data_IF_002846651718
#
_entry.id   IF_002846651718
#
_cell.length_a   1.000
_cell.length_b   1.000
_cell.length_c   1.000
_cell.angle_alpha   90.00
_cell.angle_beta   90.00
_cell.angle_gamma   90.00
#
_symmetry.space_group_name_H-M   'P 1'
#
loop_
_entity.id
_entity.type
_entity.pdbx_description
1 polymer ?
#
# COMPACT_ATOMS: atom_id res chain seq x y z
N UNK A 1 10.90 21.78 3.38
CA UNK A 1 9.94 21.08 4.46
C UNK A 1 9.88 21.71 5.98
N UNK A 2 9.45 22.08 6.75
CA UNK A 2 9.52 22.45 8.61
C UNK A 2 10.28 21.02 9.06
N UNK A 3 11.28 21.56 10.00
CA UNK A 3 11.82 20.16 10.65
C UNK A 3 10.50 19.44 11.49
N UNK A 4 10.78 18.30 12.20
CA UNK A 4 9.97 17.78 12.96
C UNK A 4 9.51 18.82 14.29
N UNK A 5 10.89 19.37 14.51
CA UNK A 5 10.58 20.49 16.05
C UNK A 5 10.01 21.41 15.78
N UNK A 6 10.28 22.06 14.73
CA UNK A 6 9.29 23.62 14.33
C UNK A 6 7.57 22.63 14.13
N UNK A 7 7.09 21.87 13.24
CA UNK A 7 6.12 21.57 13.53
C UNK A 7 5.36 21.42 15.19
N UNK A 8 6.52 20.95 15.68
CA UNK A 8 5.68 20.91 16.79
C UNK A 8 5.66 21.38 17.87
N UNK A 9 6.13 22.80 17.22
CA UNK A 9 5.99 23.83 18.02
C UNK A 9 5.21 24.91 17.78
N UNK A 10 4.58 24.58 16.84
CA UNK A 10 3.33 25.46 16.34
C UNK A 10 1.89 25.11 16.32
N UNK A 11 1.79 23.88 16.98
CA UNK A 11 0.85 22.73 17.33
C UNK A 11 0.45 23.18 19.11
N UNK A 12 -0.73 23.46 19.36
CA UNK A 12 -1.25 23.31 20.42
C UNK A 12 -1.33 22.25 21.03
N UNK A 13 -1.56 21.61 20.08
CA UNK A 13 -1.84 19.69 20.85
C UNK A 13 -0.83 18.86 19.95
N UNK A 14 -0.32 18.13 20.05
CA UNK A 14 0.48 17.41 19.67
C UNK A 14 -0.88 15.43 19.77
N UNK A 15 -1.17 15.78 18.17
CA UNK A 15 -1.59 14.29 18.10
C UNK A 15 -1.32 13.36 17.32
N UNK A 16 -1.98 11.95 17.10
CA UNK A 16 -1.10 11.11 15.88
C UNK A 16 -1.12 11.48 14.67
N UNK A 17 -2.27 12.59 14.58
CA UNK A 17 -2.47 13.41 13.36
C UNK A 17 -1.81 14.18 12.91
N UNK A 18 -1.07 14.92 13.49
CA UNK A 18 0.46 15.67 13.41
C UNK A 18 0.98 15.01 13.39
N UNK A 19 1.39 13.76 13.78
CA UNK A 19 2.89 13.14 12.90
C UNK A 19 2.56 12.50 11.79
N UNK A 20 1.12 11.75 11.51
CA UNK A 20 0.81 11.53 10.50
C UNK A 20 0.37 11.96 8.98
N UNK A 21 0.72 13.74 9.37
CA UNK A 21 0.73 14.56 8.47
C UNK A 21 1.90 15.63 7.89
N UNK A 22 2.86 15.66 9.14
CA UNK A 22 4.28 15.53 9.12
C UNK A 22 4.76 14.29 7.95
N UNK A 23 5.20 13.23 8.35
CA UNK A 23 5.43 12.37 7.90
C UNK A 23 4.71 12.07 6.49
N UNK A 24 3.37 12.25 6.14
CA UNK A 24 3.01 12.38 4.71
C UNK A 24 3.70 13.27 3.64
N UNK A 25 3.95 14.30 4.66
CA UNK A 25 4.83 15.60 4.02
C UNK A 25 6.25 15.25 3.26
N UNK A 26 6.97 14.45 4.51
CA UNK A 26 7.62 14.16 3.92
C UNK A 26 8.31 12.81 3.04
N UNK A 27 7.20 11.93 2.97
CA UNK A 27 7.19 10.49 2.32
C UNK A 27 6.40 11.61 0.73
N UNK A 28 5.55 12.06 0.38
CA UNK A 28 5.65 12.95 -1.04
C UNK A 28 6.74 12.95 -1.31
N UNK A 29 7.91 14.32 -0.43
CA UNK A 29 8.71 14.99 -1.29
C UNK A 29 9.80 13.94 -1.07
N UNK A 30 10.31 12.89 -0.38
CA UNK A 30 11.38 12.14 -0.62
C UNK A 30 11.70 10.85 -1.64
N UNK A 31 10.15 10.46 -1.74
CA UNK A 31 10.39 8.97 -2.05
C UNK A 31 11.00 8.61 -3.55
N UNK A 32 10.87 9.55 -4.28
CA UNK A 32 10.71 9.24 -5.98
C UNK A 32 12.55 9.92 -5.96
N UNK A 33 13.32 10.64 -5.22
CA UNK A 33 14.59 10.83 -4.83
C UNK A 33 15.33 9.76 -4.09
N UNK A 34 14.39 8.61 -3.23
CA UNK A 34 15.19 7.79 -2.38
C UNK A 34 15.01 6.65 -3.42
N UNK A 35 13.81 6.20 -4.29
CA UNK A 35 13.80 5.40 -5.42
C UNK A 35 15.30 5.81 -6.30
N UNK A 36 15.34 6.80 -7.22
CA UNK A 36 16.42 7.21 -7.77
C UNK A 36 17.73 7.22 -8.01
N UNK A 37 18.12 7.34 -6.57
CA UNK A 37 19.55 7.71 -5.73
C UNK A 37 20.19 6.18 -5.45
N UNK A 38 18.99 5.51 -5.01
CA UNK A 38 19.23 4.09 -4.37
C UNK A 38 19.06 2.88 -5.98
N UNK A 39 18.38 3.15 -6.96
CA UNK A 39 17.99 2.18 -8.08
C UNK A 39 18.59 0.93 -8.40
N UNK A 40 19.83 1.03 -8.52
CA UNK A 40 20.68 -0.14 -8.59
C UNK A 40 20.84 -0.92 -7.39
N UNK A 41 20.78 -0.71 -6.40
CA UNK A 41 20.82 -1.52 -4.83
C UNK A 41 19.43 -2.32 -4.60
N UNK A 42 18.21 -1.49 -4.87
CA UNK A 42 17.21 -2.06 -5.14
C UNK A 42 16.35 -3.01 -5.91
N UNK A 43 17.08 -2.90 -6.62
CA UNK A 43 17.07 -3.75 -8.87
C UNK A 43 18.24 -4.79 -8.01
N UNK A 44 19.43 -4.93 -7.37
CA UNK A 44 20.58 -5.68 -6.86
C UNK A 44 19.64 -6.68 -6.00
N UNK A 45 18.98 -6.01 -4.71
CA UNK A 45 18.22 -6.56 -3.61
C UNK A 45 16.83 -7.73 -4.18
N UNK A 46 16.46 -7.12 -5.17
CA UNK A 46 15.46 -7.47 -5.92
C UNK A 46 15.50 -9.00 -6.85
N UNK A 47 16.67 -8.45 -7.48
CA UNK A 47 17.39 -9.88 -8.12
C UNK A 47 17.32 -11.08 -6.96
N UNK A 48 18.03 -10.24 -6.32
CA UNK A 48 18.93 -11.54 -5.45
C UNK A 48 17.54 -12.09 -4.01
N UNK A 49 16.91 -11.19 -3.95
CA UNK A 49 15.85 -11.37 -2.54
C UNK A 49 14.58 -11.58 -2.68
N UNK A 50 13.77 -10.69 -3.93
CA UNK A 50 12.54 -10.52 -4.48
C UNK A 50 11.88 -9.31 -3.64
N UNK A 51 11.18 -9.94 -2.84
CA UNK A 51 10.02 -9.04 -2.00
C UNK A 51 10.58 -8.21 -0.71
N UNK A 52 11.89 -8.78 -0.49
CA UNK A 52 12.39 -8.40 0.85
C UNK A 52 13.14 -6.77 0.64
N UNK A 53 13.29 -6.87 -0.55
CA UNK A 53 13.80 -5.34 -1.65
C UNK A 53 12.92 -4.18 -1.24
N UNK A 54 11.41 -4.72 -0.93
CA UNK A 54 10.65 -3.42 -0.48
C UNK A 54 11.20 -3.14 0.86
N UNK A 55 11.39 -3.79 1.64
CA UNK A 55 11.87 -3.76 3.10
C UNK A 55 13.00 -2.83 2.68
N UNK A 56 13.73 -3.03 2.50
CA UNK A 56 15.29 -2.08 2.06
C UNK A 56 14.80 -0.50 1.62
N UNK A 57 13.65 -0.60 0.74
CA UNK A 57 13.11 0.72 0.55
C UNK A 57 12.69 1.36 1.55
N UNK A 58 11.86 0.83 2.02
CA UNK A 58 11.41 1.23 3.69
C UNK A 58 12.15 1.60 4.43
N UNK A 59 13.29 0.73 4.77
CA UNK A 59 14.07 1.40 5.84
C UNK A 59 14.87 2.57 5.46
N UNK A 60 15.29 2.65 4.35
CA UNK A 60 15.87 3.83 3.44
C UNK A 60 15.24 5.01 3.13
N UNK A 61 13.67 5.30 3.03
CA UNK A 61 13.11 6.11 3.11
C UNK A 61 12.54 6.24 4.88
N UNK A 62 12.02 5.54 5.34
CA UNK A 62 11.61 5.94 7.03
C UNK A 62 12.74 6.01 7.86
N UNK A 63 13.79 5.47 7.69
CA UNK A 63 14.54 5.53 8.71
C UNK A 63 15.13 7.04 9.38
N UNK A 64 14.85 7.77 8.42
CA UNK A 64 15.62 8.80 8.80
C UNK A 64 14.69 9.82 9.37
N UNK A 65 13.06 9.47 8.88
CA UNK A 65 11.85 9.91 10.01
C UNK A 65 11.42 8.91 11.06
N UNK A 66 12.11 7.98 11.33
CA UNK A 66 12.03 7.24 12.85
C UNK A 66 12.61 8.12 13.59
N UNK A 67 14.13 8.00 12.93
CA UNK A 67 15.07 8.62 13.91
C UNK A 67 14.81 10.11 14.49
N UNK A 68 13.86 11.26 13.41
CA UNK A 68 13.63 12.47 14.10
C UNK A 68 12.17 12.24 14.67
N UNK A 69 11.39 11.37 14.80
CA UNK A 69 10.34 11.08 15.67
C UNK A 69 10.72 11.12 17.09
N UNK A 70 11.61 9.88 16.97
CA UNK A 70 12.47 9.35 18.38
C UNK A 70 13.00 10.39 18.45
N UNK A 71 14.10 11.60 18.16
CA UNK A 71 14.95 12.14 19.01
C UNK A 71 13.71 13.59 19.73
N UNK A 72 12.53 13.66 19.13
CA UNK A 72 11.31 14.56 19.92
C UNK A 72 10.65 14.07 20.54
N UNK A 73 11.19 12.81 21.09
CA UNK A 73 10.31 12.26 22.11
C UNK A 73 9.34 10.80 22.01
N UNK A 74 9.26 10.62 20.91
CA UNK A 74 7.87 9.61 20.60
C UNK A 74 8.53 8.75 20.32
N UNK A 75 8.02 7.34 20.68
CA UNK A 75 8.60 5.90 20.76
C UNK A 75 7.51 5.04 19.37
N UNK A 76 8.12 4.43 18.59
CA UNK A 76 7.36 3.97 17.29
C UNK A 76 7.58 2.19 17.46
N UNK A 77 6.93 1.90 18.44
CA UNK A 77 6.47 0.20 18.96
C UNK A 77 6.06 -0.79 17.20
N UNK A 78 6.64 -1.81 17.27
CA UNK A 78 5.92 -2.60 16.25
C UNK A 78 6.62 -3.87 16.48
N UNK A 79 5.62 -4.81 15.96
CA UNK A 79 5.94 -6.11 16.32
C UNK A 79 5.81 -6.79 14.65
N UNK A 80 7.61 -6.45 14.14
CA UNK A 80 7.26 -6.40 12.77
C UNK A 80 6.99 -7.38 11.86
N UNK A 81 6.86 -9.01 12.34
CA UNK A 81 5.87 -9.91 11.71
C UNK A 81 4.22 -10.06 11.43
N UNK A 82 4.01 -9.39 13.09
CA UNK A 82 2.72 -9.13 13.45
C UNK A 82 2.17 -8.11 12.41
N UNK A 83 2.47 -6.71 12.76
CA UNK A 83 2.23 -5.78 12.28
C UNK A 83 1.80 -5.06 10.66
N UNK A 84 1.39 -5.95 10.02
CA UNK A 84 1.47 -6.15 8.21
C UNK A 84 0.44 -6.64 8.03
N UNK A 85 -0.12 -6.72 6.99
CA UNK A 85 -1.28 -7.13 6.19
C UNK A 85 -1.18 -6.88 4.72
N UNK A 86 -1.39 -8.02 3.79
CA UNK A 86 -1.22 -7.70 2.49
C UNK A 86 -2.71 -8.23 1.93
N UNK A 87 -3.83 -7.42 1.54
CA UNK A 87 -4.66 -8.08 0.80
C UNK A 87 -4.82 -7.48 -0.77
N UNK A 88 -4.59 -6.05 -0.41
CA UNK A 88 -5.41 -5.56 -1.86
C UNK A 88 -4.94 -4.96 -3.09
N UNK A 89 -5.40 -5.49 -4.00
CA UNK A 89 -4.75 -5.19 -5.75
C UNK A 89 -4.58 -6.22 -6.46
N UNK A 90 -4.21 -5.96 -7.36
CA UNK A 90 -3.22 -6.98 -8.50
C UNK A 90 -1.70 -6.82 -7.99
N UNK A 91 -1.02 -8.16 -8.99
CA UNK A 91 0.39 -8.27 -8.47
C UNK A 91 0.72 -7.33 -8.58
N UNK A 92 0.76 -6.30 -9.88
CA UNK A 92 1.05 -4.77 -10.45
C UNK A 92 1.41 -3.73 -9.40
N UNK A 93 0.41 -3.64 -8.46
CA UNK A 93 0.31 -2.90 -7.50
C UNK A 93 -0.49 -3.18 -6.20
N UNK A 94 0.04 -4.24 -5.66
CA UNK A 94 -0.25 -4.78 -4.31
C UNK A 94 0.35 -4.21 -3.11
N UNK A 95 -1.16 -3.78 -2.18
CA UNK A 95 -1.25 -3.06 -1.48
C UNK A 95 -0.79 -3.69 0.18
N UNK A 96 0.15 -3.51 0.54
CA UNK A 96 0.68 -3.58 2.33
C UNK A 96 0.36 -2.46 3.09
N UNK A 97 -0.13 -2.80 4.29
CA UNK A 97 -0.25 -1.87 5.25
C UNK A 97 0.73 -2.38 6.47
N UNK A 98 0.85 -1.23 6.89
CA UNK A 98 2.34 -1.53 7.95
C UNK A 98 2.14 -0.74 9.08
N UNK A 99 2.06 -1.07 10.44
CA UNK A 99 1.63 0.20 11.74
C UNK A 99 3.03 0.07 12.71
N UNK A 100 3.01 1.16 13.47
CA UNK A 100 3.80 1.59 14.77
C UNK A 100 2.41 1.75 15.62
N UNK A 101 2.80 1.23 16.65
CA UNK A 101 1.91 2.18 17.93
C UNK A 101 2.86 3.11 18.34
N UNK A 102 2.27 4.57 18.31
CA UNK A 102 3.44 5.72 18.87
C UNK A 102 2.80 5.62 20.05
N UNK A 103 3.29 6.30 21.02
CA UNK A 103 3.85 6.37 22.67
C UNK A 103 4.58 8.15 22.79
N UNK A 104 4.33 9.27 23.63
CA UNK A 104 4.93 9.48 24.47
C UNK A 104 6.38 8.59 24.66
N UNK A 105 7.62 9.44 25.55
CA UNK A 105 8.22 8.96 26.12
C UNK A 105 8.14 9.39 27.43
N UNK A 106 6.83 9.35 27.96
CA UNK A 106 5.98 9.26 29.09
C UNK A 106 5.66 7.87 29.56
N UNK A 107 5.85 6.97 28.33
CA UNK A 107 4.58 5.68 28.05
C UNK A 107 3.13 6.52 27.65
N UNK A 108 2.43 7.41 27.95
CA UNK A 108 1.67 7.84 26.88
C UNK A 108 1.29 7.29 25.70
N UNK A 109 0.49 6.50 25.10
CA UNK A 109 -0.38 6.05 24.03
C UNK A 109 -0.75 7.19 23.37
N UNK A 110 -0.84 7.22 22.39
CA UNK A 110 -1.16 8.53 21.35
C UNK A 110 -2.04 7.43 20.15
N UNK A 111 -1.89 6.68 19.79
CA UNK A 111 -2.43 5.67 18.05
C UNK A 111 -1.53 4.98 17.67
N UNK A 112 -2.01 4.96 16.29
CA UNK A 112 -1.10 4.00 15.67
C UNK A 112 -0.62 4.68 14.09
N UNK A 113 0.37 4.50 13.54
CA UNK A 113 1.21 5.01 12.63
C UNK A 113 0.43 3.80 11.46
N UNK A 114 0.04 3.95 10.39
CA UNK A 114 -0.27 2.59 9.36
C UNK A 114 0.48 3.27 8.25
N UNK A 115 1.53 3.17 7.94
CA UNK A 115 1.98 2.71 6.64
C UNK A 115 1.14 2.27 5.27
N UNK A 116 0.75 2.64 4.24
CA UNK A 116 0.04 2.18 3.36
C UNK A 116 1.36 2.31 1.73
N UNK A 117 2.04 1.19 1.32
CA UNK A 117 3.00 0.86 0.25
C UNK A 117 2.23 -0.12 -0.78
N UNK A 118 2.20 0.79 -1.62
CA UNK A 118 2.16 -0.02 -3.42
C UNK A 118 3.33 -0.59 -3.78
N UNK A 119 3.38 -2.10 -4.04
CA UNK A 119 4.59 -2.76 -4.53
C UNK A 119 3.92 -3.38 -5.81
N UNK A 120 5.40 -4.22 -6.71
CA UNK A 120 4.91 -4.70 -7.60
C UNK A 120 5.80 -5.94 -7.39
N UNK A 121 4.95 -7.25 -7.33
CA UNK A 121 5.13 -8.21 -7.41
C UNK A 121 6.03 -9.33 -9.15
N UNK A 122 5.59 -8.43 -9.39
CA UNK A 122 6.36 -8.90 -11.30
C UNK A 122 7.87 -8.65 -11.16
N UNK A 123 8.05 -7.18 -10.58
CA UNK A 123 9.78 -6.71 -10.80
C UNK A 123 9.53 -5.71 -9.49
N UNK A 124 10.87 -4.84 -9.37
CA UNK A 124 11.00 -4.22 -8.84
C UNK A 124 10.53 -2.87 -8.91
N UNK A 125 9.05 -2.24 -8.48
CA UNK A 125 8.39 -1.22 -8.95
C UNK A 125 7.75 -0.72 -7.55
N UNK A 126 7.72 0.55 -7.50
CA UNK A 126 6.80 1.23 -6.27
C UNK A 126 5.59 1.97 -7.37
N UNK A 127 4.48 1.81 -7.51
CA UNK A 127 3.80 2.13 -8.64
C UNK A 127 3.55 3.87 -7.62
N UNK A 128 3.26 3.87 -6.58
CA UNK A 128 2.88 5.29 -5.94
C UNK A 128 3.16 5.64 -5.02
N UNK A 129 2.88 6.46 -4.03
CA UNK A 129 3.98 7.53 -2.79
C UNK A 129 3.53 6.58 -1.40
N UNK A 130 4.27 5.94 -0.95
CA UNK A 130 3.62 5.63 -0.15
C UNK A 130 2.97 6.66 0.93
N UNK A 131 1.61 6.27 1.82
CA UNK A 131 1.16 7.03 2.48
C UNK A 131 0.70 6.72 3.97
N UNK A 132 0.74 7.23 4.67
CA UNK A 132 0.70 7.11 6.16
C UNK A 132 -0.92 7.69 7.12
N UNK A 133 -1.64 6.49 7.35
CA UNK A 133 -2.72 7.15 8.34
C UNK A 133 -2.39 7.34 9.64
N UNK A 134 -2.99 8.27 10.14
CA UNK A 134 -3.37 8.48 11.70
C UNK A 134 -4.43 7.59 12.22
N UNK A 135 -4.62 6.24 13.06
CA UNK A 135 -5.46 6.11 13.95
C UNK A 135 -5.62 5.86 14.96
N UNK A 136 -6.47 6.23 15.89
CA UNK A 136 -6.47 6.63 17.65
C UNK A 136 -6.47 4.98 18.03
N UNK A 137 -6.41 4.00 17.65
CA UNK A 137 -6.28 2.67 17.97
C UNK A 137 -5.14 2.29 17.98
N UNK A 138 -4.61 1.51 19.29
CA UNK A 138 -3.23 0.77 19.93
C UNK A 138 -3.50 -0.38 19.44
N UNK A 139 -4.59 -0.89 19.75
CA UNK A 139 -4.87 -2.96 19.91
C UNK A 139 -5.28 -3.51 18.27
N UNK A 140 -3.84 -4.41 18.24
CA UNK A 140 -4.01 -4.90 16.99
C UNK A 140 -5.47 -5.56 16.14
N UNK A 141 -6.27 -6.12 16.69
CA UNK A 141 -7.81 -6.22 16.12
C UNK A 141 -8.41 -5.37 15.54
N UNK A 142 -8.58 -4.05 16.72
CA UNK A 142 -9.09 -2.75 16.19
C UNK A 142 -8.34 -2.07 15.20
N UNK A 143 -7.41 -2.17 15.10
CA UNK A 143 -6.03 -1.24 13.90
C UNK A 143 -6.31 -2.14 12.53
N UNK A 144 -6.23 -3.91 12.94
CA UNK A 144 -6.69 -4.29 11.38
C UNK A 144 -8.45 -4.12 10.78
N UNK A 145 -9.18 -3.99 11.93
CA UNK A 145 -10.47 -3.83 11.99
C UNK A 145 -10.87 -3.10 10.65
N UNK A 146 -10.30 -1.49 11.87
CA UNK A 146 -10.30 0.02 10.83
C UNK A 146 -10.15 -0.11 9.29
N UNK A 147 -8.49 -0.82 9.22
CA UNK A 147 -8.12 -0.72 7.77
C UNK A 147 -8.95 -1.72 7.00
N UNK A 148 -10.51 -2.61 7.60
CA UNK A 148 -10.34 -3.57 6.59
C UNK A 148 -11.55 -2.66 5.93
N UNK A 149 -12.02 -1.29 6.30
CA UNK A 149 -12.91 -0.54 5.57
C UNK A 149 -11.92 0.80 4.71
N UNK A 150 -12.79 -0.01 3.66
CA UNK A 150 -11.82 0.76 2.46
C UNK A 150 -11.94 2.52 2.50
N UNK A 151 -13.12 2.72 3.14
CA UNK A 151 -13.14 4.13 3.40
C UNK A 151 -11.91 4.80 4.64
N UNK A 152 -11.15 4.01 5.06
CA UNK A 152 -10.14 4.41 6.26
C UNK A 152 -9.06 4.19 4.87
N UNK A 153 -8.86 3.58 4.14
CA UNK A 153 -7.28 3.35 3.76
C UNK A 153 -7.79 4.46 2.60
N UNK A 154 -8.82 4.74 1.75
CA UNK A 154 -8.73 5.41 0.49
C UNK A 154 -9.48 7.29 1.44
N UNK A 155 -8.37 7.36 1.52
CA UNK A 155 -8.53 8.85 2.15
C UNK A 155 -9.04 10.21 1.33
N UNK A 156 -8.65 9.88 -0.03
CA UNK A 156 -9.14 10.90 -1.25
C UNK A 156 -9.70 10.13 -2.51
N UNK A 157 -10.90 11.17 -2.21
CA UNK A 157 -12.15 10.62 -3.53
C UNK A 157 -11.15 11.66 -4.65
N UNK A 158 -10.23 12.02 -4.89
CA UNK A 158 -9.80 12.89 -5.91
C UNK A 158 -8.53 11.86 -6.83
N UNK A 159 -8.11 10.92 -6.48
CA UNK A 159 -7.19 9.73 -7.09
C UNK A 159 -8.00 8.72 -7.99
N UNK A 160 -9.20 9.51 -7.93
CA UNK A 160 -10.13 8.59 -8.99
C UNK A 160 -10.18 8.95 -10.49
N UNK A 161 -8.71 9.41 -11.17
CA UNK A 161 -8.56 10.12 -12.46
C UNK A 161 -8.08 8.64 -13.11
N UNK A 162 -8.85 7.57 -13.00
CA UNK A 162 -8.47 6.40 -14.43
C UNK A 162 -8.44 7.09 -15.55
N UNK A 163 -7.99 8.03 -16.42
CA UNK A 163 -8.10 7.94 -18.01
C UNK A 163 -7.60 6.38 -18.49
N UNK A 164 -8.81 6.00 -19.13
CA UNK A 164 -8.74 4.29 -20.04
C UNK A 164 -7.91 4.85 -20.61
N UNK A 165 -7.26 3.81 -20.98
CA UNK A 165 -5.98 3.71 -22.06
C UNK A 165 -6.52 2.28 -22.40
N UNK A 166 -7.24 2.02 -23.20
CA UNK A 166 -6.88 0.51 -23.79
C UNK A 166 -5.86 0.72 -24.91
N UNK A 167 -4.35 0.11 -24.53
CA UNK A 167 -3.58 -0.50 -25.43
C UNK A 167 -4.56 -1.38 -26.36
N UNK A 168 -4.91 -1.13 -27.61
CA UNK A 168 -5.47 -2.34 -28.58
C UNK A 168 -3.98 -3.27 -28.58
N UNK A 169 -4.45 -4.20 -28.09
CA UNK A 169 -3.43 -5.62 -28.48
C UNK A 169 -3.09 -5.84 -30.20
N UNK A 170 -2.27 -5.67 -30.45
CA UNK A 170 -1.80 -6.14 -31.67
C UNK A 170 -2.02 -7.33 -32.27
N UNK A 171 -2.98 -7.76 -33.05
CA UNK A 171 -3.39 -9.24 -33.22
C UNK A 171 -2.62 -9.89 -34.23
N UNK A 172 -1.29 -10.32 -33.62
CA UNK A 172 0.04 -11.39 -33.95
C UNK A 172 -0.54 -12.62 -33.95
N UNK A 173 -0.14 -13.24 -34.61
CA UNK A 173 -0.67 -15.00 -34.92
C UNK A 173 -0.61 -15.18 -33.44
N UNK A 174 -2.02 -16.24 -33.61
CA UNK A 174 -2.29 -16.72 -31.84
C UNK A 174 -1.61 -18.32 -31.61
N UNK A 175 -0.95 -18.40 -30.37
CA UNK A 175 -0.54 -19.66 -30.42
C UNK A 175 -1.62 -19.55 -29.02
N UNK A 176 -1.94 -20.33 -28.51
CA UNK A 176 -3.09 -20.69 -27.18
C UNK A 176 -2.57 -20.02 -26.29
N UNK A 177 -2.83 -18.47 -26.04
CA UNK A 177 -2.40 -17.94 -24.85
C UNK A 177 -2.62 -18.94 -23.29
N UNK A 178 -1.30 -18.83 -22.78
CA UNK A 178 -1.56 -19.64 -21.78
C UNK A 178 -2.11 -18.82 -20.31
N UNK A 179 -2.68 -19.21 -19.60
CA UNK A 179 -3.79 -18.25 -19.16
C UNK A 179 -2.55 -17.99 -17.16
N UNK A 180 -2.86 -16.86 -16.52
CA UNK A 180 -2.42 -16.80 -15.89
C UNK A 180 -3.47 -16.32 -14.51
N UNK A 181 -3.15 -16.71 -13.67
CA UNK A 181 -3.88 -16.36 -12.39
C UNK A 181 -3.98 -15.47 -11.28
N UNK A 182 -4.81 -15.32 -10.63
CA UNK A 182 -4.41 -14.09 -9.03
C UNK A 182 -6.00 -14.21 -8.26
N UNK A 183 -5.62 -13.44 -7.34
CA UNK A 183 -6.41 -14.07 -5.77
C UNK A 183 -6.79 -12.39 -5.56
N UNK A 184 -7.95 -11.73 -5.33
CA UNK A 184 -7.95 -10.73 -4.50
C UNK A 184 -8.69 -11.41 -3.02
N UNK A 185 -8.69 -11.39 -1.65
CA UNK A 185 -8.99 -11.99 -0.64
C UNK A 185 -9.86 -10.06 0.54
N UNK A 186 -9.56 -9.19 -0.41
CA UNK A 186 -9.97 -8.00 0.48
C UNK A 186 -10.85 -7.52 -0.33
N UNK A 187 -11.78 -8.26 -1.43
CA UNK A 187 -12.31 -7.68 -1.89
C UNK A 187 -14.00 -6.84 -1.44
N UNK A 188 -14.07 -7.91 -0.67
CA UNK A 188 -15.30 -7.47 0.59
C UNK A 188 -14.74 -6.16 1.40
N UNK A 189 -14.02 -5.78 1.62
CA UNK A 189 -13.65 -4.60 2.17
C UNK A 189 -13.65 -3.45 2.13
N UNK A 190 -14.29 -3.36 0.67
CA UNK A 190 -14.85 -1.97 -0.24
C UNK A 190 -16.99 -2.31 -0.09
N UNK A 191 -17.27 -2.68 1.05
CA UNK A 191 -18.21 -3.49 0.68
C UNK A 191 -18.93 -2.55 1.85
N UNK A 192 -19.50 -1.04 2.45
CA UNK A 192 -19.46 -0.49 3.92
C UNK A 192 -21.04 -0.82 3.62
N UNK A 193 -21.54 -1.86 4.47
CA UNK A 193 -22.59 -1.61 4.58
C UNK A 193 -23.94 -0.42 4.75
N UNK A 194 -22.86 0.25 5.60
CA UNK A 194 -23.64 1.78 6.43
C UNK A 194 -23.51 2.26 5.37
N UNK A 195 -23.12 2.57 3.87
CA UNK A 195 -22.61 3.62 3.13
C UNK A 195 -22.87 2.97 1.30
N UNK A 196 -24.08 2.46 0.87
CA UNK A 196 -23.87 1.69 -0.64
C UNK A 196 -23.78 2.80 -1.39
N UNK A 197 -23.78 4.03 -1.53
CA UNK A 197 -23.52 5.08 -2.36
C UNK A 197 -21.71 5.26 -2.65
N UNK A 198 -21.26 4.66 -1.64
CA UNK A 198 -19.86 4.93 -1.12
C UNK A 198 -19.04 3.46 -1.81
N UNK A 199 -19.66 2.74 -1.45
CA UNK A 199 -19.51 0.93 -1.79
C UNK A 199 -19.48 1.33 -3.08
N UNK A 200 -20.59 1.14 -3.75
CA UNK A 200 -20.44 1.54 -5.32
C UNK A 200 -18.89 1.98 -6.23
N UNK A 201 -19.05 3.21 -5.87
CA UNK A 201 -17.33 4.05 -6.27
C UNK A 201 -16.17 3.27 -5.99
N UNK A 202 -15.97 3.07 -4.76
CA UNK A 202 -14.93 2.01 -3.65
C UNK A 202 -14.44 0.39 -4.39
N UNK A 203 -15.67 -0.07 -4.93
CA UNK A 203 -16.12 -1.38 -5.33
C UNK A 203 -15.46 -1.29 -6.95
N UNK A 204 -16.17 0.02 -8.05
CA UNK A 204 -15.89 -0.16 -9.17
C UNK A 204 -14.19 0.52 -8.92
N UNK A 205 -13.64 1.25 -8.34
CA UNK A 205 -12.24 1.55 -8.28
C UNK A 205 -11.33 -0.15 -8.12
N UNK A 206 -11.98 -0.51 -6.86
CA UNK A 206 -11.11 -2.20 -6.59
C UNK A 206 -11.06 -2.71 -7.86
N UNK A 207 -12.32 -2.89 -8.46
CA UNK A 207 -12.16 -3.77 -9.92
C UNK A 207 -11.22 -3.15 -10.74
N UNK A 208 -11.07 -1.48 -10.93
CA UNK A 208 -10.48 -1.10 -11.86
C UNK A 208 -8.80 -1.09 -11.84
N UNK A 209 -8.29 -1.37 -10.74
CA UNK A 209 -6.92 -1.77 -10.62
C UNK A 209 -6.56 -3.15 -11.08
N UNK A 210 -7.72 -4.04 -11.18
CA UNK A 210 -7.22 -5.50 -11.57
C UNK A 210 -7.60 -5.01 -13.63
N UNK A 211 -8.33 -4.33 -13.85
CA UNK A 211 -8.84 -4.55 -15.36
C UNK A 211 -7.60 -3.83 -15.80
N UNK A 212 -7.36 -2.31 -15.51
CA UNK A 212 -6.12 -1.73 -16.15
C UNK A 212 -5.01 -2.66 -16.20
N UNK A 213 -4.34 -3.61 -15.46
CA UNK A 213 -3.81 -4.66 -15.84
C UNK A 213 -4.27 -6.11 -16.47
N UNK A 214 -5.20 -5.54 -17.54
CA UNK A 214 -5.36 -6.68 -18.16
C UNK A 214 -5.99 -8.34 -17.37
N UNK A 215 -6.37 -7.59 -16.28
CA UNK A 215 -7.29 -8.71 -15.20
C UNK A 215 -8.74 -9.15 -15.53
N UNK A 216 -9.19 -10.37 -15.58
CA UNK A 216 -10.41 -10.22 -16.12
C UNK A 216 -11.09 -11.05 -14.60
N UNK A 217 -12.44 -10.78 -13.91
CA UNK A 217 -13.08 -11.50 -13.17
C UNK A 217 -13.46 -12.78 -13.53
N UNK A 218 -13.21 -13.49 -12.97
CA UNK A 218 -13.95 -14.87 -13.05
C UNK A 218 -14.82 -15.21 -12.07
N UNK A 219 -14.85 -15.37 -10.93
CA UNK A 219 -15.53 -15.49 -10.00
C UNK A 219 -15.21 -14.97 -8.45
N UNK A 220 -16.77 -14.99 -7.77
CA UNK A 220 -16.37 -14.56 -6.54
C UNK A 220 -16.97 -15.46 -5.49
N UNK A 221 -16.46 -15.57 -4.70
CA UNK A 221 -16.74 -17.18 -3.67
C UNK A 221 -17.07 -16.15 -2.27
N UNK A 222 -17.34 -16.66 -1.58
CA UNK A 222 -17.75 -16.42 0.16
C UNK A 222 -16.52 -17.76 0.62
N UNK A 223 -16.01 -17.20 1.37
CA UNK A 223 -15.25 -18.38 2.51
C UNK A 223 -14.30 -17.14 3.30
N UNK A 224 -14.81 -18.59 4.95
CA UNK A 224 -14.29 -17.76 6.23
C UNK A 224 -14.94 -16.44 6.34
N UNK A 225 -15.76 -15.98 5.96
CA UNK A 225 -16.14 -14.74 6.35
C UNK A 225 -16.01 -13.63 5.28
N UNK A 226 -14.90 -13.72 4.52
CA UNK A 226 -14.45 -13.01 3.14
C UNK A 226 -14.96 -13.22 1.70
N UNK A 227 -14.69 -11.98 0.83
CA UNK A 227 -15.23 -12.59 -0.02
C UNK A 227 -14.03 -12.77 -1.12
N UNK A 228 -13.47 -13.81 -1.65
CA UNK A 228 -12.82 -13.87 -2.48
C UNK A 228 -13.06 -14.06 -3.97
N UNK A 229 -12.10 -13.33 -4.70
CA UNK A 229 -12.69 -13.33 -5.92
C UNK A 229 -10.85 -13.31 -6.91
N UNK A 230 -11.28 -14.41 -8.03
CA UNK A 230 -10.45 -15.00 -8.60
C UNK A 230 -10.32 -14.13 -10.11
N UNK A 231 -8.94 -13.87 -10.75
CA UNK A 231 -8.87 -12.93 -12.06
C UNK A 231 -8.11 -13.98 -12.79
N UNK A 232 -8.25 -13.92 -13.85
CA UNK A 232 -7.00 -14.23 -15.01
C UNK A 232 -6.62 -13.41 -15.99
N UNK A 233 -5.61 -13.61 -16.96
CA UNK A 233 -5.37 -12.73 -18.13
C UNK A 233 -4.65 -13.71 -18.87
N UNK A 234 -4.71 -13.56 -20.20
CA UNK A 234 -3.74 -13.94 -21.31
C UNK A 234 -2.30 -13.72 -21.00
N UNK A 235 -1.28 -14.57 -20.98
CA UNK A 235 -0.08 -14.62 -20.66
C UNK A 235 0.84 -14.21 -22.38
N UNK A 236 0.79 -12.96 -22.41
CA UNK A 236 1.74 -13.31 -23.84
C UNK A 236 2.82 -13.36 -23.95
N UNK A 237 3.48 -13.97 -24.89
CA UNK A 237 4.77 -14.99 -24.91
C UNK A 237 6.01 -14.60 -24.20
N UNK A 238 6.19 -14.84 -22.87
CA UNK A 238 8.05 -14.77 -22.59
C UNK A 238 9.07 -14.66 -23.68
N UNK A 239 9.18 -14.59 -24.61
CA UNK A 239 10.59 -15.22 -25.35
C UNK A 239 11.19 -16.24 -24.17
N UNK A 240 11.49 -17.10 -24.51
CA UNK A 240 12.67 -17.75 -24.23
C UNK A 240 13.64 -17.58 -24.42
N UNK A 241 14.28 -16.44 -23.48
CA UNK A 241 15.69 -16.41 -23.83
C UNK A 241 16.22 -17.50 -23.13
N UNK A 242 16.79 -18.34 -24.28
CA UNK A 242 17.79 -19.60 -24.49
C UNK A 242 19.09 -18.99 -23.32
N UNK A 243 18.87 -20.72 -22.69
CA UNK A 243 20.45 -20.83 -22.23
C UNK A 243 21.03 -21.37 -23.39
#
# INVERSE_FOLDING_TARGET
MNSLKEVLTQEKEITIHTLANYMNQYTRNNWKSVLQENQLEFQDAFDKSGEFAYGVFGRKLFGPLIKEIEREGFVLESDHLASSVEYWGPPEERERCMWHVCKKADGTLMGSLVTRVFHDHTQFRIPRSPDIIALEKTERSEIVEAFSRASTRITKYNEFTGTFLSEKIDSGEQKDPGWEYSVEVGLGDYLEIDNPEMSEGMFDHALSLWGRNNWELTSVVPYQGRLIAFFKRPVFGREKTGR
#
